data_IF_811653059812
#
_entry.id   IF_811653059812
#
_cell.length_a   1.000
_cell.length_b   1.000
_cell.length_c   1.000
_cell.angle_alpha   90.00
_cell.angle_beta   90.00
_cell.angle_gamma   90.00
#
_symmetry.space_group_name_H-M   'P 1'
#
loop_
_entity.id
_entity.type
_entity.pdbx_description
1 polymer ?
#
# COMPACT_ATOMS: atom_id res chain seq x y z
N UNK A 1 33.80 5.18 -7.19
CA UNK A 1 32.78 5.21 -6.40
C UNK A 1 31.80 3.41 -6.83
N UNK A 2 32.11 2.53 -5.63
CA UNK A 2 31.69 1.40 -6.04
C UNK A 2 30.09 1.39 -6.30
N UNK A 3 29.96 0.42 -7.38
CA UNK A 3 28.16 -0.10 -7.64
C UNK A 3 27.58 -0.02 -6.37
N UNK A 4 27.60 -0.71 -5.84
CA UNK A 4 27.35 -1.33 -4.03
C UNK A 4 27.09 0.34 -2.93
N UNK A 5 28.09 0.75 -3.31
CA UNK A 5 27.79 2.05 -2.46
C UNK A 5 26.58 3.28 -3.85
N UNK A 6 26.96 3.12 -4.85
CA UNK A 6 26.03 4.07 -5.54
C UNK A 6 24.33 3.32 -5.48
N UNK A 7 24.64 2.10 -5.35
CA UNK A 7 23.15 1.65 -4.95
C UNK A 7 22.32 1.38 -3.32
N UNK A 8 23.48 2.07 -2.49
CA UNK A 8 22.85 2.46 -1.24
C UNK A 8 22.98 4.09 -1.43
N UNK A 9 23.42 4.48 -1.98
CA UNK A 9 22.98 5.98 -1.57
C UNK A 9 21.61 5.78 -2.26
N UNK A 10 21.34 5.39 -3.75
CA UNK A 10 20.23 5.92 -4.19
C UNK A 10 19.10 5.18 -3.80
N UNK A 11 19.36 3.89 -2.67
CA UNK A 11 18.37 3.74 -2.10
C UNK A 11 17.87 4.55 -0.68
N UNK A 12 18.80 5.26 -0.11
CA UNK A 12 18.66 6.06 1.29
C UNK A 12 17.87 7.53 0.53
N UNK A 13 18.47 8.14 -1.16
CA UNK A 13 18.13 8.89 -1.61
C UNK A 13 16.53 9.03 -2.07
N UNK A 14 16.13 7.51 -2.10
CA UNK A 14 14.49 7.22 -2.60
C UNK A 14 13.94 7.26 -1.15
N UNK A 15 14.20 6.89 0.28
CA UNK A 15 13.60 7.20 1.13
C UNK A 15 13.59 7.99 2.09
N UNK A 16 14.02 9.15 1.43
CA UNK A 16 14.07 10.63 2.20
C UNK A 16 13.05 11.50 1.15
N UNK A 17 12.50 10.66 0.44
CA UNK A 17 11.76 10.97 -0.56
C UNK A 17 10.17 10.46 -0.68
N UNK A 18 10.05 9.27 0.15
CA UNK A 18 8.88 8.79 -0.71
C UNK A 18 9.05 7.69 0.73
N UNK A 19 7.85 7.66 1.41
CA UNK A 19 7.49 6.34 2.63
C UNK A 19 7.44 4.84 1.50
N UNK A 20 8.00 3.87 1.91
CA UNK A 20 7.75 2.72 0.89
C UNK A 20 8.06 1.10 2.19
N UNK A 21 7.02 0.46 1.32
CA UNK A 21 8.08 -1.09 2.05
C UNK A 21 9.05 -1.45 1.61
N UNK A 22 9.70 -2.51 2.39
CA UNK A 22 10.70 -3.39 2.13
C UNK A 22 10.68 -4.05 0.65
N UNK A 23 9.15 -4.46 0.40
CA UNK A 23 9.35 -5.32 -0.99
C UNK A 23 9.47 -4.76 -2.05
N UNK A 24 8.37 -2.85 -1.85
CA UNK A 24 8.76 -2.08 -3.02
C UNK A 24 9.76 -1.41 -3.13
N UNK A 25 11.25 -1.23 -1.66
CA UNK A 25 11.93 -0.86 -2.25
C UNK A 25 13.09 -1.80 -3.12
N UNK A 26 13.09 -3.10 -2.69
CA UNK A 26 13.57 -4.46 -3.52
C UNK A 26 13.17 -4.13 -5.14
N UNK A 27 11.80 -3.77 -5.37
CA UNK A 27 11.64 -3.82 -6.89
C UNK A 27 12.53 -2.38 -7.29
N UNK A 28 12.29 -1.28 -6.57
CA UNK A 28 12.73 -0.52 -7.16
C UNK A 28 14.14 0.01 -7.51
N UNK A 29 14.91 -0.79 -6.31
CA UNK A 29 16.47 -1.01 -6.23
C UNK A 29 16.43 -2.11 -7.62
N UNK A 30 16.08 -3.05 -8.07
CA UNK A 30 15.95 -4.08 -8.93
C UNK A 30 16.07 -3.52 -10.55
N UNK A 31 14.72 -2.31 -10.28
CA UNK A 31 14.50 -1.50 -12.01
C UNK A 31 15.90 -0.62 -11.50
N UNK A 32 16.27 0.41 -10.80
CA UNK A 32 17.48 0.76 -11.10
C UNK A 32 19.08 -0.16 -11.24
N UNK A 33 18.92 -1.14 -11.32
CA UNK A 33 20.64 -2.25 -11.33
C UNK A 33 20.30 -2.32 -13.04
N UNK A 34 18.85 -2.76 -13.27
CA UNK A 34 18.67 -2.79 -14.91
C UNK A 34 18.96 -2.05 -15.93
N UNK A 35 19.06 -0.41 -15.49
CA UNK A 35 19.65 0.66 -15.67
C UNK A 35 21.12 1.37 -15.46
N UNK A 36 21.93 0.59 -14.45
CA UNK A 36 23.47 1.10 -13.97
C UNK A 36 23.74 0.06 -14.70
N UNK A 37 24.35 -1.33 -15.45
CA UNK A 37 24.54 -2.01 -16.36
C UNK A 37 24.29 -2.89 -17.00
N UNK A 38 24.47 -3.06 -18.44
CA UNK A 38 24.01 -4.58 -18.93
C UNK A 38 24.93 -5.49 -19.06
N UNK A 39 25.60 -5.62 -18.16
CA UNK A 39 26.79 -6.66 -17.85
C UNK A 39 25.97 -7.78 -17.13
N UNK A 40 25.94 -8.74 -17.38
CA UNK A 40 25.03 -10.03 -16.43
C UNK A 40 25.84 -10.22 -15.17
N UNK A 41 26.64 -10.42 -15.11
CA UNK A 41 27.55 -10.25 -13.58
C UNK A 41 27.49 -9.34 -12.76
N UNK A 42 27.62 -8.18 -13.44
CA UNK A 42 27.55 -7.37 -12.43
C UNK A 42 26.23 -6.66 -11.90
N UNK A 43 25.09 -7.33 -12.52
CA UNK A 43 23.58 -7.23 -12.18
C UNK A 43 23.40 -7.99 -11.50
N UNK A 44 23.92 -9.32 -11.33
CA UNK A 44 23.92 -10.48 -10.70
C UNK A 44 24.75 -10.38 -8.99
N UNK A 45 25.60 -9.79 -8.93
CA UNK A 45 26.36 -9.28 -7.78
C UNK A 45 25.82 -8.11 -7.02
N UNK A 46 25.33 -7.31 -7.74
CA UNK A 46 24.30 -6.10 -7.24
C UNK A 46 22.86 -6.92 -6.43
N UNK A 47 22.32 -8.01 -6.92
CA UNK A 47 20.68 -8.00 -6.79
C UNK A 47 21.25 -8.87 -5.54
N UNK A 48 22.45 -10.02 -5.54
CA UNK A 48 22.27 -10.41 -4.07
C UNK A 48 22.96 -9.73 -3.10
N UNK A 49 23.42 -8.00 -3.35
CA UNK A 49 23.51 -7.19 -2.00
C UNK A 49 22.24 -6.15 -1.62
N UNK A 50 21.23 -6.62 -2.41
CA UNK A 50 20.30 -5.96 -2.24
C UNK A 50 19.47 -6.08 -0.70
N UNK A 51 19.79 -7.36 -0.45
CA UNK A 51 19.22 -8.12 1.18
C UNK A 51 20.13 -7.57 2.26
N UNK A 52 20.87 -7.16 2.04
CA UNK A 52 22.29 -6.90 3.00
C UNK A 52 22.02 -4.97 2.80
N UNK A 53 21.50 -4.54 2.00
CA UNK A 53 21.24 -3.18 1.81
C UNK A 53 19.76 -3.03 2.94
N UNK A 54 18.46 -3.77 2.44
CA UNK A 54 17.54 -3.55 3.04
C UNK A 54 17.83 -3.75 4.50
N UNK A 55 18.69 -4.75 4.98
CA UNK A 55 18.80 -5.13 6.69
C UNK A 55 19.48 -4.28 6.94
N UNK A 56 20.46 -3.19 6.77
CA UNK A 56 21.18 -1.97 6.72
C UNK A 56 20.40 -0.73 6.88
N UNK A 57 19.12 -1.15 5.73
CA UNK A 57 18.43 0.41 6.21
C UNK A 57 17.29 0.27 7.26
N UNK A 58 16.84 -0.95 7.98
CA UNK A 58 16.00 -1.52 8.73
C UNK A 58 16.88 -1.52 10.34
N UNK A 59 18.24 -1.79 10.26
CA UNK A 59 18.61 -1.70 11.44
C UNK A 59 18.76 -0.04 11.69
N UNK A 60 18.96 0.62 10.68
CA UNK A 60 19.25 2.30 10.70
C UNK A 60 17.88 2.81 11.02
N UNK A 61 16.82 1.94 11.06
CA UNK A 61 15.04 2.62 11.46
C UNK A 61 14.44 3.69 10.17
N UNK A 62 15.57 3.20 9.10
CA UNK A 62 14.93 4.27 8.04
C UNK A 62 13.73 3.26 6.98
N UNK A 63 13.48 1.84 7.24
CA UNK A 63 12.35 1.31 6.73
C UNK A 63 11.81 0.17 7.84
N UNK A 64 10.94 0.08 7.88
CA UNK A 64 10.04 -0.82 8.89
C UNK A 64 8.80 -0.97 8.04
N UNK A 65 7.94 -1.94 7.74
CA UNK A 65 6.77 -2.17 7.37
C UNK A 65 5.95 -2.26 8.46
N UNK A 66 5.74 -2.52 9.10
CA UNK A 66 4.72 -2.19 9.96
C UNK A 66 4.74 -0.50 9.88
N UNK A 67 5.63 0.37 10.42
CA UNK A 67 5.49 1.52 10.29
C UNK A 67 4.78 2.03 9.06
N UNK A 68 5.62 1.57 8.15
CA UNK A 68 4.85 2.11 6.80
C UNK A 68 3.09 1.55 7.25
N UNK A 69 3.04 0.22 7.00
CA UNK A 69 1.59 -0.43 7.02
C UNK A 69 0.44 0.62 7.80
N UNK A 70 0.80 0.75 9.17
CA UNK A 70 0.23 1.67 10.00
C UNK A 70 -0.49 2.98 9.08
N UNK A 71 0.57 3.36 8.62
CA UNK A 71 0.76 5.33 8.31
C UNK A 71 0.05 5.26 6.85
N UNK A 72 -0.20 3.80 6.25
CA UNK A 72 -1.20 3.69 4.69
C UNK A 72 -2.46 3.38 5.14
N UNK A 73 -2.60 2.49 6.46
CA UNK A 73 -3.98 2.38 6.75
C UNK A 73 -4.54 4.01 7.29
N UNK A 74 -3.97 4.40 7.97
CA UNK A 74 -4.52 6.06 8.27
C UNK A 74 -4.88 6.85 7.64
N UNK A 75 -3.99 6.73 6.17
CA UNK A 75 -4.09 7.98 5.37
C UNK A 75 -5.41 7.34 4.61
N UNK A 76 -5.36 5.79 4.15
CA UNK A 76 -6.61 5.03 3.27
C UNK A 76 -7.65 5.24 3.73
N UNK A 77 -8.18 5.50 5.47
CA UNK A 77 -9.14 5.85 5.80
C UNK A 77 -9.69 7.32 5.77
N UNK A 78 -8.20 7.70 5.70
CA UNK A 78 -9.21 9.25 6.12
C UNK A 78 -9.93 9.55 3.83
N UNK A 79 -9.12 8.79 3.53
CA UNK A 79 -9.58 8.76 1.68
C UNK A 79 -11.21 8.07 1.82
N UNK A 80 -11.63 7.49 2.64
CA UNK A 80 -12.61 6.83 2.70
C UNK A 80 -12.86 5.60 2.01
N UNK A 81 -11.40 5.20 2.44
CA UNK A 81 -11.47 3.31 1.51
C UNK A 81 -12.46 2.26 2.71
N UNK A 82 -12.08 1.21 2.26
CA UNK A 82 -12.96 0.19 2.44
C UNK A 82 -12.10 -0.50 2.78
N UNK A 83 -12.07 -1.20 4.31
CA UNK A 83 -10.94 -2.54 4.56
C UNK A 83 -10.40 -3.07 3.74
N UNK A 84 -11.31 -4.28 2.68
CA UNK A 84 -10.80 -4.84 2.02
C UNK A 84 -10.26 -4.28 0.76
N UNK A 85 -10.50 -2.77 0.14
CA UNK A 85 -9.29 -2.07 -0.56
C UNK A 85 -7.95 -1.81 -0.05
N UNK A 86 -8.16 -1.30 1.06
CA UNK A 86 -6.54 -1.39 2.19
C UNK A 86 -6.23 -2.97 2.43
N UNK A 87 -6.92 -3.62 2.81
CA UNK A 87 -5.50 -5.05 2.56
C UNK A 87 -5.13 -5.31 0.87
N UNK A 88 -6.24 -5.09 0.09
CA UNK A 88 -5.09 -5.24 -0.97
C UNK A 88 -4.34 -4.28 -1.33
N UNK A 89 -4.49 -3.61 -1.23
CA UNK A 89 -3.39 -2.24 -1.64
C UNK A 89 -2.09 -2.45 -1.02
N UNK A 90 -2.39 -2.60 0.83
CA UNK A 90 -1.51 -3.32 0.92
C UNK A 90 -0.37 -4.40 0.59
N UNK A 91 -1.48 -5.79 0.14
CA UNK A 91 -0.44 -6.76 -0.43
C UNK A 91 -0.11 -6.40 -1.56
N UNK A 92 -0.34 -5.83 -1.92
CA UNK A 92 0.89 -5.25 -3.69
C UNK A 92 1.59 -4.24 -3.53
N UNK A 93 1.85 -3.79 -2.28
CA UNK A 93 3.00 -3.31 -1.54
C UNK A 93 3.72 -4.33 -1.06
N UNK A 94 3.26 -5.93 -0.81
CA UNK A 94 4.48 -6.83 -0.05
C UNK A 94 4.31 -6.92 0.85
N UNK A 95 3.41 -6.39 1.78
CA UNK A 95 3.39 -6.49 3.40
C UNK A 95 3.33 -7.77 3.40
N UNK A 96 3.44 -8.27 4.53
CA UNK A 96 2.70 -9.86 5.02
C UNK A 96 1.38 -9.59 5.38
N UNK A 97 0.64 -11.06 5.43
CA UNK A 97 -0.91 -11.12 5.85
C UNK A 97 -0.77 -10.74 7.39
N UNK A 98 -0.21 -11.23 8.23
CA UNK A 98 0.61 -11.37 9.71
C UNK A 98 0.53 -9.80 9.76
N UNK A 99 1.55 -8.85 9.00
CA UNK A 99 1.24 -7.42 9.62
C UNK A 99 -0.22 -6.80 9.09
N UNK A 100 -0.53 -7.38 7.95
CA UNK A 100 -1.89 -6.41 7.69
C UNK A 100 -2.85 -6.96 9.07
N UNK A 101 -2.74 -7.94 8.96
CA UNK A 101 -3.98 -8.62 10.00
C UNK A 101 -4.27 -7.99 11.15
N UNK A 102 -2.85 -7.67 12.31
CA UNK A 102 -2.53 -7.03 13.16
C UNK A 102 -3.08 -5.82 13.49
N UNK A 103 -2.20 -5.27 12.34
CA UNK A 103 -2.57 -3.40 12.04
C UNK A 103 -3.88 -3.13 11.88
N UNK A 104 -4.63 -4.26 10.84
CA UNK A 104 -5.78 -3.64 10.42
C UNK A 104 -6.85 -4.23 12.30
N UNK A 105 -6.72 -4.76 12.78
CA UNK A 105 -7.03 -5.06 14.12
C UNK A 105 -6.89 -3.88 15.24
N UNK A 106 -5.86 -3.37 15.45
CA UNK A 106 -5.21 -1.72 15.87
C UNK A 106 -5.89 -0.91 15.32
N UNK A 107 -6.11 -0.75 14.27
CA UNK A 107 -6.71 0.86 13.93
C UNK A 107 -8.05 0.58 12.90
N UNK A 108 -8.49 -0.30 12.71
CA UNK A 108 -10.39 -0.61 11.86
C UNK A 108 -11.04 -1.32 13.14
N UNK A 109 -11.50 -0.29 13.89
CA UNK A 109 -12.42 -1.03 14.85
C UNK A 109 -13.80 -1.11 14.15
N UNK A 110 -14.23 -2.36 13.99
CA UNK A 110 -15.72 -2.59 13.42
C UNK A 110 -16.91 -2.26 14.29
N UNK A 111 -16.36 -2.08 15.45
CA UNK A 111 -17.55 -1.54 16.45
C UNK A 111 -17.99 0.25 16.39
N UNK A 112 -16.88 0.96 15.82
CA UNK A 112 -16.90 2.17 15.34
C UNK A 112 -17.57 2.72 14.08
N UNK A 113 -18.40 1.60 13.53
CA UNK A 113 -19.05 1.69 12.29
C UNK A 113 -18.19 2.62 11.24
N UNK A 114 -17.27 2.33 10.69
CA UNK A 114 -15.97 3.11 10.13
C UNK A 114 -15.97 2.66 8.84
N UNK A 115 -16.27 1.38 8.29
CA UNK A 115 -16.68 0.98 7.31
C UNK A 115 -18.08 1.46 6.16
N UNK A 116 -19.15 1.70 6.98
CA UNK A 116 -20.34 2.32 6.84
C UNK A 116 -20.18 3.90 6.46
N UNK A 117 -19.29 4.56 7.46
CA UNK A 117 -19.12 5.76 7.71
C UNK A 117 -17.99 6.28 5.94
N UNK A 118 -17.53 5.03 5.69
CA UNK A 118 -16.26 5.22 4.63
C UNK A 118 -17.26 5.10 3.40
N UNK A 119 -18.13 3.81 3.56
CA UNK A 119 -18.91 3.73 2.20
C UNK A 119 -20.02 4.73 2.06
N UNK A 120 -20.82 5.32 3.13
CA UNK A 120 -21.47 7.12 2.90
C UNK A 120 -20.88 8.17 2.17
N UNK A 121 -19.37 8.17 2.44
CA UNK A 121 -18.08 9.37 2.12
C UNK A 121 -17.77 9.25 0.91
N UNK A 122 -18.10 7.51 0.33
CA UNK A 122 -17.74 7.30 -0.65
C UNK A 122 -19.01 7.67 -2.07
N UNK A 123 -19.92 7.17 -1.47
CA UNK A 123 -21.28 6.93 -2.26
C UNK A 123 -21.76 8.62 -2.27
N UNK A 124 -21.26 9.63 -1.52
CA UNK A 124 -21.53 10.95 -1.75
C UNK A 124 -21.11 11.54 -2.59
N UNK A 125 -19.48 11.28 -2.38
CA UNK A 125 -18.34 12.10 -3.65
C UNK A 125 -18.43 11.47 -5.02
N UNK A 126 -19.27 10.05 -4.99
CA UNK A 126 -19.16 9.86 -6.54
C UNK A 126 -20.43 10.09 -6.84
N UNK A 127 -21.48 10.77 -5.92
CA UNK A 127 -22.79 11.14 -6.30
C UNK A 127 -24.00 9.58 -6.51
N UNK A 128 -23.74 9.18 -5.67
CA UNK A 128 -24.40 7.68 -5.96
C UNK A 128 -25.59 7.60 -5.44
N UNK A 129 -26.43 8.34 -4.84
CA UNK A 129 -27.49 8.84 -4.17
C UNK A 129 -28.06 9.53 -4.88
N UNK A 130 -27.69 9.81 -5.81
CA UNK A 130 -28.82 10.71 -6.86
C UNK A 130 -29.72 9.42 -7.80
N UNK A 131 -31.11 9.55 -7.40
CA UNK A 131 -31.98 8.75 -7.84
C UNK A 131 -31.85 8.50 -9.72
N UNK A 132 -31.40 9.40 -10.11
CA UNK A 132 -31.10 8.98 -11.64
C UNK A 132 -30.03 7.92 -11.83
N UNK A 133 -29.66 7.61 -11.46
CA UNK A 133 -28.64 6.56 -11.54
C UNK A 133 -29.16 4.87 -11.49
N UNK A 134 -29.03 4.65 -12.78
CA UNK A 134 -28.73 2.82 -12.62
C UNK A 134 -28.46 2.07 -11.04
N UNK A 135 -29.33 1.68 -10.57
CA UNK A 135 -29.08 1.04 -9.00
C UNK A 135 -27.98 -0.48 -9.33
N UNK A 136 -27.88 -1.14 -10.21
CA UNK A 136 -27.06 -1.66 -10.65
C UNK A 136 -25.54 -0.88 -10.72
N UNK A 137 -25.28 -0.43 -11.40
CA UNK A 137 -24.03 0.42 -11.88
C UNK A 137 -23.82 1.53 -10.67
N UNK A 138 -24.56 2.03 -9.49
CA UNK A 138 -24.01 2.14 -8.26
C UNK A 138 -23.61 1.41 -7.64
N UNK A 139 -23.92 -0.41 -7.19
CA UNK A 139 -23.55 -0.90 -6.72
C UNK A 139 -22.48 -1.65 -7.14
N UNK A 140 -22.37 -1.44 -8.39
CA UNK A 140 -20.84 -2.00 -9.25
C UNK A 140 -19.61 -1.03 -8.84
N UNK A 141 -20.11 0.48 -8.78
CA UNK A 141 -19.10 1.22 -8.28
C UNK A 141 -18.86 0.99 -6.65
N UNK A 142 -19.42 0.75 -5.79
CA UNK A 142 -19.47 0.55 -4.22
C UNK A 142 -18.32 -1.22 -4.08
N UNK A 143 -18.49 -2.09 -5.18
CA UNK A 143 -17.94 -3.30 -5.33
C UNK A 143 -16.67 -2.78 -5.64
N UNK A 144 -16.53 -2.24 -6.63
CA UNK A 144 -15.33 -2.02 -7.41
C UNK A 144 -14.08 -1.09 -6.24
N UNK A 145 -15.21 -0.08 -5.18
CA UNK A 145 -14.34 0.13 -4.03
C UNK A 145 -13.75 -0.62 -2.92
N UNK A 146 -14.63 -2.09 -2.78
CA UNK A 146 -13.85 -3.09 -2.50
C UNK A 146 -15.46 -2.99 -1.28
N UNK A 147 -16.36 -2.32 -0.61
CA UNK A 147 -17.39 -2.18 -0.01
C UNK A 147 -18.01 -3.72 -0.32
N UNK A 148 -18.71 -4.07 0.86
CA UNK A 148 -19.39 -5.60 1.10
C UNK A 148 -21.00 -5.27 0.38
N UNK A 149 -21.60 -6.38 -0.07
CA UNK A 149 -22.79 -5.98 -1.01
C UNK A 149 -24.13 -5.42 0.07
N UNK A 150 -23.69 -6.19 1.28
CA UNK A 150 -24.70 -5.53 2.63
C UNK A 150 -24.68 -4.48 2.92
N UNK A 151 -23.67 -3.69 2.92
CA UNK A 151 -22.86 -1.97 3.00
C UNK A 151 -23.40 -1.08 1.70
N UNK A 152 -23.31 -1.68 0.72
CA UNK A 152 -23.75 -1.45 -0.80
C UNK A 152 -25.37 -0.96 -0.37
N UNK A 153 -25.50 -2.26 -0.31
CA UNK A 153 -27.58 -2.07 -0.29
C UNK A 153 -27.59 -1.31 0.57
N UNK A 154 -26.53 -1.31 2.22
CA UNK A 154 -27.91 -0.16 2.82
C UNK A 154 -27.24 1.46 2.95
N UNK A 155 -26.58 1.57 2.24
CA UNK A 155 -26.10 3.12 1.81
C UNK A 155 -26.79 3.68 0.54
N UNK A 156 -27.38 2.82 -0.41
CA UNK A 156 -27.79 3.15 -1.43
C UNK A 156 -29.32 3.05 -1.88
N UNK A 157 -29.29 2.68 -0.48
CA UNK A 157 -31.47 2.48 -0.42
C UNK A 157 -31.39 4.22 -0.50
#
# INVERSE_FOLDING_TARGET
>A
MDNKEKLLKYAIYYLSKYSSSKKNLEYILKKKIRRLSDEKKVRFDLYNEINKIIKKLENSNLIDDVIFTESKIKFLLYQAKSKNYIRQYLLKKGISKEIINEQISLHYDDSQNIEKENALKFAKKKKLLDDDKDYEKKLSKMARAGFSYEISKEILK
#
